data_IF_993611599942
#
_entry.id   IF_993611599942
#
_cell.length_a   1.000
_cell.length_b   1.000
_cell.length_c   1.000
_cell.angle_alpha   90.00
_cell.angle_beta   90.00
_cell.angle_gamma   90.00
#
_symmetry.space_group_name_H-M   'P 1'
#
loop_
_entity.id
_entity.type
_entity.pdbx_description
1 polymer ?
#
# COMPACT_ATOMS: atom_id res chain seq x y z
N UNK A 1 1.96 7.80 9.19
CA UNK A 1 1.29 8.02 9.97
C UNK A 1 0.44 6.55 10.69
N UNK A 2 0.88 6.65 12.40
CA UNK A 2 0.33 5.49 12.72
C UNK A 2 -0.71 5.49 13.36
N UNK A 3 -1.83 4.69 13.22
CA UNK A 3 -3.25 4.85 14.03
C UNK A 3 -3.49 4.82 15.03
N UNK A 4 -2.53 4.44 16.13
CA UNK A 4 -2.47 4.93 17.91
C UNK A 4 -2.02 6.14 18.09
N UNK A 5 -1.42 6.83 17.09
CA UNK A 5 -0.98 8.30 17.54
C UNK A 5 -1.59 9.30 17.76
N UNK A 6 -1.16 10.25 18.22
CA UNK A 6 -1.68 11.49 18.69
C UNK A 6 -1.69 12.59 16.82
N UNK A 7 -0.73 12.18 16.62
CA UNK A 7 -0.97 12.85 15.26
C UNK A 7 -1.91 12.26 14.14
N UNK A 8 -2.06 10.78 13.91
CA UNK A 8 -3.35 10.20 13.30
C UNK A 8 -4.97 10.80 14.13
N UNK A 9 -4.62 10.83 15.43
CA UNK A 9 -5.96 11.53 15.76
C UNK A 9 -6.42 12.81 15.37
N UNK A 10 -5.39 13.88 15.39
CA UNK A 10 -5.75 14.83 14.98
C UNK A 10 -6.24 15.39 13.46
N UNK A 11 -5.58 13.91 12.79
CA UNK A 11 -5.44 14.27 11.18
C UNK A 11 -6.90 13.53 10.91
N UNK A 12 -7.36 13.19 11.95
CA UNK A 12 -8.69 12.00 12.08
C UNK A 12 -9.55 13.42 11.94
N UNK A 13 -8.97 13.85 12.73
CA UNK A 13 -10.54 15.10 13.80
C UNK A 13 -10.76 16.46 12.72
N UNK A 14 -9.83 16.28 11.76
CA UNK A 14 -9.63 17.33 10.39
C UNK A 14 -10.52 16.38 9.32
N UNK A 15 -10.35 15.32 8.81
CA UNK A 15 -10.90 14.12 8.05
C UNK A 15 -12.19 13.79 7.87
N UNK A 16 -12.67 13.85 9.26
CA UNK A 16 -13.63 13.31 9.31
C UNK A 16 -15.00 14.56 9.54
N UNK A 17 -14.56 15.62 10.15
CA UNK A 17 -15.75 16.55 9.69
C UNK A 17 -15.70 17.04 8.28
N UNK A 18 -14.70 17.23 8.03
CA UNK A 18 -14.81 17.64 6.01
C UNK A 18 -15.40 16.90 5.55
N UNK A 19 -15.25 15.67 6.09
CA UNK A 19 -15.88 14.60 4.96
C UNK A 19 -17.36 14.40 5.31
N UNK A 20 -17.69 14.83 6.41
CA UNK A 20 -19.17 15.13 6.45
C UNK A 20 -19.73 16.37 6.11
N UNK A 21 -19.29 17.05 5.82
CA UNK A 21 -19.49 18.29 4.94
C UNK A 21 -19.81 17.98 3.52
N UNK A 22 -18.91 17.53 2.93
CA UNK A 22 -18.71 16.88 1.90
C UNK A 22 -19.25 15.67 0.88
N UNK A 23 -19.83 14.36 1.92
CA UNK A 23 -20.62 13.77 1.56
C UNK A 23 -21.57 13.66 0.58
N UNK A 24 -22.34 14.68 0.97
CA UNK A 24 -23.85 15.05 -0.31
C UNK A 24 -23.12 15.08 -1.61
N UNK A 25 -21.91 15.59 -1.89
CA UNK A 25 -21.38 15.93 -3.33
C UNK A 25 -20.33 14.45 -3.52
N UNK A 26 -20.96 13.44 -4.10
CA UNK A 26 -19.75 12.67 -4.59
C UNK A 26 -18.68 13.15 -5.17
N UNK A 27 -18.41 14.35 -5.91
CA UNK A 27 -17.18 14.77 -6.36
C UNK A 27 -16.25 15.21 -5.33
N UNK A 28 -16.56 16.28 -4.24
CA UNK A 28 -15.93 16.63 -3.49
C UNK A 28 -15.33 15.47 -2.20
N UNK A 29 -16.68 14.49 -2.09
CA UNK A 29 -16.59 13.26 -1.23
C UNK A 29 -15.30 12.62 -1.60
N UNK A 30 -14.86 12.12 -2.74
CA UNK A 30 -14.03 11.44 -3.22
C UNK A 30 -12.66 12.33 -3.17
N UNK A 31 -12.81 13.47 -3.91
CA UNK A 31 -11.55 14.50 -3.83
C UNK A 31 -10.97 14.47 -2.04
N UNK A 32 -11.63 14.98 -1.57
CA UNK A 32 -11.69 15.16 -0.24
C UNK A 32 -10.35 13.67 0.34
N UNK A 33 -11.09 12.47 -0.11
CA UNK A 33 -10.65 11.20 0.63
C UNK A 33 -9.26 10.51 -0.19
N UNK A 34 -9.33 11.58 -1.20
CA UNK A 34 -8.21 11.16 -2.32
C UNK A 34 -6.92 12.05 -1.44
N UNK A 35 -7.09 13.45 -1.56
CA UNK A 35 -6.28 14.15 -0.86
C UNK A 35 -5.77 13.68 0.72
N UNK A 36 -6.93 13.84 1.62
CA UNK A 36 -6.42 13.00 2.94
C UNK A 36 -5.55 11.29 2.83
N UNK A 37 -6.19 10.38 1.41
CA UNK A 37 -5.48 9.63 2.02
C UNK A 37 -4.21 9.65 1.16
N UNK A 38 -3.76 10.56 0.43
CA UNK A 38 -2.00 10.92 -0.25
C UNK A 38 -1.61 11.69 0.92
N UNK A 39 -2.22 12.29 1.67
CA UNK A 39 -1.39 12.88 2.53
C UNK A 39 -1.25 12.04 3.75
N UNK A 40 -1.59 11.32 4.49
CA UNK A 40 -1.71 9.69 5.05
C UNK A 40 -0.59 8.82 4.63
N UNK A 41 -0.31 8.88 3.40
CA UNK A 41 0.83 7.76 2.87
C UNK A 41 1.62 8.46 2.69
N UNK A 42 1.94 9.88 2.51
CA UNK A 42 2.63 10.90 1.92
C UNK A 42 3.48 11.07 3.81
N UNK A 43 2.98 11.11 4.54
CA UNK A 43 3.26 11.79 5.62
C UNK A 43 5.03 10.59 6.07
N UNK A 44 4.78 9.64 5.55
CA UNK A 44 6.42 8.59 5.83
C UNK A 44 6.69 9.26 4.75
N UNK A 45 6.92 9.27 3.59
CA UNK A 45 8.00 9.92 2.42
C UNK A 45 6.89 10.00 1.43
N UNK A 46 7.04 11.62 1.01
CA UNK A 46 6.29 12.43 -0.20
C UNK A 46 6.58 11.80 -1.52
N UNK A 47 8.07 11.00 -1.97
CA UNK A 47 8.57 10.66 -2.67
C UNK A 47 7.85 9.60 -3.17
N UNK A 48 7.17 8.78 -2.51
CA UNK A 48 6.41 7.32 -2.85
C UNK A 48 5.13 7.69 -3.38
N UNK A 49 4.37 8.98 -3.30
CA UNK A 49 3.37 9.41 -3.94
C UNK A 49 3.68 9.25 -5.62
N UNK A 50 4.72 10.04 -5.85
CA UNK A 50 4.74 9.58 -7.17
C UNK A 50 4.79 8.04 -7.97
N UNK A 51 5.00 7.27 -7.18
CA UNK A 51 4.97 5.83 -7.79
C UNK A 51 3.73 5.31 -7.44
N UNK A 52 2.97 5.63 -6.20
CA UNK A 52 1.44 5.37 -6.14
C UNK A 52 0.51 5.86 -7.35
N UNK A 53 0.82 7.03 -7.59
CA UNK A 53 0.12 7.78 -8.28
C UNK A 53 0.44 7.10 -9.54
N UNK A 54 1.80 6.43 -9.97
CA UNK A 54 2.32 6.05 -11.36
C UNK A 54 1.79 4.34 -11.61
N UNK A 55 1.99 3.79 -10.43
CA UNK A 55 1.43 2.09 -10.72
C UNK A 55 -0.02 2.25 -10.94
N UNK A 56 -0.91 3.31 -10.08
CA UNK A 56 -2.53 3.47 -10.06
C UNK A 56 -2.83 3.77 -11.78
N UNK A 57 -2.18 4.70 -11.80
CA UNK A 57 -2.47 5.19 -13.58
C UNK A 57 -2.04 4.38 -14.66
N UNK A 58 -1.16 3.45 -14.54
CA UNK A 58 -1.08 2.32 -15.67
C UNK A 58 -1.41 1.43 -15.64
N UNK A 59 -2.22 0.70 -14.14
CA UNK A 59 -3.27 0.02 -13.56
C UNK A 59 -5.02 0.67 -14.64
N UNK A 60 -5.00 1.83 -14.11
CA UNK A 60 -6.69 2.62 -14.66
C UNK A 60 -6.20 2.19 -16.09
N UNK A 61 -5.07 2.69 -16.98
CA UNK A 61 -5.29 3.09 -18.27
C UNK A 61 -4.61 1.59 -19.05
N UNK A 62 -4.39 0.29 -18.47
CA UNK A 62 -4.67 -1.06 -18.94
C UNK A 62 -5.87 -1.52 -18.81
N UNK A 63 -7.13 -1.63 -18.08
CA UNK A 63 -8.37 -1.50 -17.57
C UNK A 63 -9.16 -0.95 -19.31
N UNK A 64 -8.53 0.57 -19.06
CA UNK A 64 -9.49 1.53 -20.48
C UNK A 64 -9.27 1.00 -21.57
N UNK A 65 -7.62 0.13 -21.68
CA UNK A 65 -7.25 -0.39 -22.90
C UNK A 65 -8.24 -1.81 -23.38
N UNK A 66 -8.30 -2.25 -22.42
CA UNK A 66 -8.61 -3.62 -22.47
C UNK A 66 -10.12 -3.38 -22.57
N UNK A 67 -11.21 -2.53 -22.25
CA UNK A 67 -12.35 -1.88 -22.44
C UNK A 67 -12.44 -1.50 -24.07
N UNK A 68 -11.81 -0.70 -24.95
CA UNK A 68 -11.92 -0.55 -25.74
C UNK A 68 -11.49 -1.36 -27.12
N UNK A 69 -10.79 -2.82 -26.55
CA UNK A 69 -10.07 -3.62 -27.37
C UNK A 69 -11.52 -4.68 -27.59
N UNK A 70 -11.56 -5.06 -28.82
CA UNK A 70 -12.60 -6.11 -29.00
C UNK A 70 -11.89 -7.44 -29.06
N UNK A 71 -10.66 -7.71 -29.15
CA UNK A 71 -10.24 -9.08 -29.07
C UNK A 71 -9.52 -9.66 -27.40
N UNK A 72 -10.09 -10.64 -27.27
CA UNK A 72 -9.84 -11.48 -25.87
C UNK A 72 -8.14 -11.44 -25.62
N UNK A 73 -7.34 -11.48 -26.83
CA UNK A 73 -6.09 -11.36 -27.15
C UNK A 73 -5.49 -10.28 -26.43
N UNK A 74 -5.75 -9.47 -26.72
CA UNK A 74 -5.65 -7.75 -26.69
C UNK A 74 -5.52 -7.85 -25.84
N UNK A 75 -7.06 -7.77 -24.99
CA UNK A 75 -7.37 -8.00 -23.81
C UNK A 75 -6.22 -8.26 -22.45
N UNK A 76 -6.06 -9.75 -22.49
CA UNK A 76 -4.92 -10.32 -22.03
C UNK A 76 -3.70 -9.90 -22.34
N UNK A 77 -3.08 -9.24 -23.54
CA UNK A 77 -2.12 -8.54 -23.08
C UNK A 77 -1.63 -7.22 -22.05
N UNK A 78 -2.97 -6.71 -22.31
CA UNK A 78 -3.33 -5.65 -21.13
C UNK A 78 -2.78 -6.04 -19.48
N UNK A 79 -3.85 -7.13 -19.28
CA UNK A 79 -3.51 -7.77 -18.44
C UNK A 79 -2.56 -8.08 -18.06
N UNK A 80 -1.51 -8.66 -18.77
CA UNK A 80 -0.24 -9.02 -18.59
C UNK A 80 0.88 -8.30 -18.75
N UNK A 81 0.56 -6.92 -19.18
CA UNK A 81 1.38 -5.43 -18.98
C UNK A 81 1.27 -4.55 -17.31
N UNK A 82 -0.38 -5.36 -16.64
CA UNK A 82 -0.23 -4.47 -15.61
C UNK A 82 -0.05 -5.62 -14.36
N UNK A 83 -0.22 -6.71 -14.26
CA UNK A 83 0.26 -7.92 -13.87
C UNK A 83 2.18 -7.83 -13.71
N UNK A 84 2.43 -7.97 -14.68
CA UNK A 84 3.97 -7.62 -14.79
C UNK A 84 4.73 -5.88 -14.67
N UNK A 85 3.78 -5.17 -14.35
CA UNK A 85 4.19 -3.58 -13.68
C UNK A 85 3.86 -3.89 -12.39
N UNK A 86 2.75 -4.43 -11.87
CA UNK A 86 2.85 -4.79 -10.20
C UNK A 86 3.76 -5.56 -9.60
N UNK A 87 3.70 -7.05 -10.33
CA UNK A 87 4.60 -7.68 -9.67
C UNK A 87 6.39 -7.46 -9.77
N UNK A 88 7.05 -6.76 -10.82
CA UNK A 88 7.82 -5.75 -10.98
C UNK A 88 8.20 -4.88 -10.16
N UNK A 89 6.96 -4.06 -9.79
CA UNK A 89 7.58 -3.20 -8.87
C UNK A 89 7.52 -3.96 -7.38
N UNK A 90 6.55 -4.63 -6.93
CA UNK A 90 6.55 -5.64 -5.61
C UNK A 90 7.87 -6.26 -5.66
N UNK A 91 8.42 -6.61 -6.35
CA UNK A 91 9.87 -7.70 -6.61
C UNK A 91 10.83 -6.85 -6.61
N UNK A 92 10.86 -5.43 -6.91
CA UNK A 92 12.06 -4.64 -7.32
C UNK A 92 12.63 -4.26 -5.29
N UNK A 93 10.96 -3.43 -5.22
CA UNK A 93 11.23 -3.41 -4.06
C UNK A 93 11.61 -4.12 -2.34
N UNK A 94 10.68 -5.54 -2.74
CA UNK A 94 10.59 -6.31 -1.66
C UNK A 94 12.42 -7.26 -1.68
N UNK A 95 12.68 -7.84 -2.97
CA UNK A 95 13.51 -8.47 -3.48
C UNK A 95 14.76 -7.84 -3.67
N UNK A 96 14.88 -6.84 -3.97
CA UNK A 96 16.28 -6.84 -4.60
C UNK A 96 17.54 -6.45 -3.37
N UNK A 97 17.41 -6.23 -2.60
CA UNK A 97 18.75 -6.67 -1.49
C UNK A 97 19.01 -8.13 -1.13
N UNK A 98 18.20 -9.19 -1.26
CA UNK A 98 18.69 -10.51 -1.38
C UNK A 98 18.66 -10.93 -2.64
N UNK A 99 18.55 -10.41 -3.68
CA UNK A 99 18.66 -10.94 -5.38
C UNK A 99 20.03 -10.11 -5.27
N UNK A 100 20.70 -8.91 -5.17
CA UNK A 100 22.11 -8.15 -5.22
C UNK A 100 22.90 -9.21 -4.37
N UNK A 101 22.50 -8.98 -2.72
CA UNK A 101 23.35 -10.12 -2.06
C UNK A 101 24.02 -11.50 -2.47
N UNK A 102 22.93 -12.16 -2.65
CA UNK A 102 23.14 -13.63 -3.35
C UNK A 102 24.21 -13.78 -4.45
N UNK A 103 23.71 -12.79 -5.55
CA UNK A 103 24.40 -12.50 -6.90
C UNK A 103 26.20 -12.06 -6.26
N UNK A 104 25.91 -10.73 -5.36
CA UNK A 104 27.58 -10.37 -4.97
C UNK A 104 28.36 -11.63 -4.33
N UNK A 105 27.01 -12.69 -3.41
CA UNK A 105 27.89 -13.82 -2.56
C UNK A 105 28.72 -14.71 -4.05
N UNK A 106 27.58 -14.87 -5.07
CA UNK A 106 28.03 -15.84 -6.08
C UNK A 106 29.23 -15.04 -6.43
N UNK A 107 29.06 -14.01 -7.17
CA UNK A 107 30.50 -13.19 -7.84
C UNK A 107 32.18 -13.26 -6.55
N UNK A 108 31.72 -12.95 -5.67
CA UNK A 108 32.78 -13.43 -4.73
C UNK A 108 33.62 -14.64 -4.89
N UNK A 109 32.49 -15.74 -4.53
CA UNK A 109 32.76 -16.96 -4.71
C UNK A 109 33.80 -17.58 -6.24
N UNK A 110 33.07 -16.64 -7.68
CA UNK A 110 33.64 -17.31 -8.43
C UNK A 110 34.91 -15.75 -8.50
N UNK A 111 35.28 -15.79 -7.76
CA UNK A 111 36.72 -13.93 -7.96
C UNK A 111 35.95 -13.10 -9.19
N UNK A 112 34.65 -12.79 -9.54
CA UNK A 112 34.12 -12.58 -10.63
C UNK A 112 34.43 -11.02 -10.91
N UNK A 113 35.16 -10.67 -9.57
CA UNK A 113 35.43 -8.96 -9.15
C UNK A 113 34.14 -8.01 -9.48
N UNK A 114 33.63 -8.48 -9.84
CA UNK A 114 32.29 -7.87 -10.28
C UNK A 114 31.05 -7.88 -8.88
N UNK A 115 31.14 -6.60 -8.49
CA UNK A 115 29.85 -6.21 -7.62
C UNK A 115 28.72 -5.37 -7.44
N UNK A 116 27.44 -6.13 -7.87
CA UNK A 116 26.48 -4.95 -8.45
C UNK A 116 25.92 -3.57 -7.14
N UNK A 117 26.03 -2.58 -7.07
CA UNK A 117 25.64 -2.09 -6.57
C UNK A 117 24.20 -2.12 -5.36
N UNK A 118 24.14 -1.77 -4.31
CA UNK A 118 22.74 -1.63 -3.05
C UNK A 118 21.72 -0.99 -3.68
N UNK A 119 20.99 -2.02 -3.59
CA UNK A 119 19.29 -1.79 -4.29
C UNK A 119 18.61 -0.21 -3.70
N UNK A 120 19.22 0.12 -2.48
CA UNK A 120 18.44 1.34 -1.66
C UNK A 120 19.07 2.73 -2.85
N UNK A 121 20.36 2.36 -3.63
CA UNK A 121 21.19 3.27 -4.29
C UNK A 121 20.26 3.19 -5.90
N UNK A 122 19.36 2.37 -5.94
CA UNK A 122 18.60 1.95 -7.15
C UNK A 122 17.47 2.90 -7.36
N UNK A 123 17.34 3.67 -7.75
CA UNK A 123 17.53 4.36 -9.25
C UNK A 123 18.48 5.88 -9.34
N UNK A 124 19.38 5.98 -8.39
CA UNK A 124 20.14 7.38 -8.73
C UNK A 124 21.04 7.36 -9.80
N UNK A 125 21.47 5.89 -10.34
CA UNK A 125 22.34 6.18 -12.02
C UNK A 125 20.87 6.37 -13.34
N UNK A 126 19.93 5.68 -13.03
CA UNK A 126 18.72 5.99 -14.03
C UNK A 126 18.63 7.47 -13.76
N UNK A 127 18.18 7.98 -12.75
CA UNK A 127 17.65 9.32 -12.35
C UNK A 127 18.81 10.68 -12.33
N UNK A 128 20.20 9.96 -12.25
CA UNK A 128 21.09 10.74 -12.96
C UNK A 128 21.30 10.92 -14.28
N UNK A 129 20.36 10.58 -15.10
CA UNK A 129 20.52 10.42 -16.59
C UNK A 129 19.35 11.78 -16.61
N UNK A 130 18.48 12.13 -15.92
CA UNK A 130 17.89 13.12 -15.89
C UNK A 130 18.30 14.48 -15.09
N UNK A 131 19.21 14.40 -14.71
CA UNK A 131 19.81 15.97 -13.79
C UNK A 131 19.12 15.55 -12.32
N UNK A 132 19.24 14.61 -11.78
CA UNK A 132 19.01 14.50 -10.12
C UNK A 132 20.39 14.78 -9.43
N UNK A 133 20.19 15.88 -9.07
CA UNK A 133 21.59 16.62 -8.05
C UNK A 133 21.30 15.71 -6.82
N UNK A 134 22.06 16.36 -5.56
CA UNK A 134 22.16 15.57 -4.08
C UNK A 134 21.13 16.25 -3.50
N UNK A 135 19.49 15.68 -2.99
CA UNK A 135 18.86 16.17 -2.74
C UNK A 135 17.22 16.30 -3.29
N UNK A 136 17.31 15.35 -4.72
CA UNK A 136 16.37 15.36 -4.94
C UNK A 136 15.49 13.99 -4.29
N UNK A 137 13.89 14.08 -4.58
CA UNK A 137 12.79 13.36 -3.57
C UNK A 137 13.25 11.79 -4.15
N UNK A 138 13.88 11.29 -4.22
CA UNK A 138 15.11 10.11 -4.56
C UNK A 138 15.69 9.68 -3.78
N UNK A 139 16.44 10.18 -3.11
CA UNK A 139 17.91 10.38 -2.40
C UNK A 139 18.24 8.62 -1.98
N UNK A 140 17.00 7.47 -1.44
CA UNK A 140 17.57 6.56 -0.81
C UNK A 140 15.90 5.88 -1.02
N UNK A 141 15.87 4.60 -1.75
CA UNK A 141 14.58 4.39 -1.82
C UNK A 141 14.97 3.12 -1.07
N UNK A 142 13.77 3.70 -0.32
CA UNK A 142 13.54 2.51 1.20
C UNK A 142 12.18 1.27 1.03
N UNK A 143 11.90 0.45 1.48
CA UNK A 143 10.68 -0.16 1.28
C UNK A 143 9.35 1.17 1.56
N UNK A 144 8.44 1.23 0.42
CA UNK A 144 7.50 1.70 0.89
C UNK A 144 6.35 0.62 1.94
N UNK A 145 5.80 1.56 3.32
CA UNK A 145 4.97 0.72 3.53
C UNK A 145 3.70 0.48 3.07
N UNK A 146 2.97 -0.87 2.96
CA UNK A 146 1.45 -0.79 2.30
C UNK A 146 1.88 -1.17 0.75
N UNK A 147 2.81 -1.22 0.12
CA UNK A 147 3.23 -1.31 -1.40
C UNK A 147 2.34 -2.83 -1.56
N UNK A 148 2.07 -3.69 -0.86
CA UNK A 148 1.79 -5.36 -1.08
C UNK A 148 0.73 -5.21 -1.64
N UNK A 149 -0.24 -4.16 0.01
CA UNK A 149 -1.84 -3.83 0.05
C UNK A 149 -2.04 -3.41 -1.26
N UNK A 150 -1.39 -2.30 -1.24
CA UNK A 150 -1.46 -1.27 -2.60
C UNK A 150 -1.73 -1.96 -3.70
N UNK A 151 -0.39 -2.96 -4.10
CA UNK A 151 -0.37 -3.49 -5.71
C UNK A 151 -1.36 -4.50 -5.59
N UNK A 152 -1.62 -5.36 -4.61
CA UNK A 152 -2.83 -6.36 -4.62
C UNK A 152 -3.75 -5.40 -5.04
N UNK A 153 -4.35 -4.87 -4.53
CA UNK A 153 -5.72 -3.93 -4.66
C UNK A 153 -5.66 -3.65 -5.52
N UNK A 154 -4.97 -2.99 -6.54
CA UNK A 154 -4.88 -2.05 -7.70
C UNK A 154 -4.79 -3.43 -8.70
N UNK A 155 -4.32 -4.68 -8.13
CA UNK A 155 -4.29 -5.41 -9.32
C UNK A 155 -6.09 -6.53 -9.23
N UNK A 156 -6.42 -6.33 -8.41
CA UNK A 156 -8.03 -6.98 -8.12
C UNK A 156 -8.69 -6.32 -9.26
N UNK A 157 -8.59 -4.95 -9.49
CA UNK A 157 -9.52 -3.96 -10.08
C UNK A 157 -9.14 -4.92 -11.97
N UNK A 158 -7.55 -4.68 -11.93
CA UNK A 158 -7.52 -5.10 -13.33
C UNK A 158 -7.78 -6.52 -13.85
N UNK A 159 -7.72 -7.28 -12.72
CA UNK A 159 -8.05 -8.63 -12.65
C UNK A 159 -9.40 -9.14 -12.89
N UNK A 160 -10.57 -8.53 -11.72
CA UNK A 160 -12.05 -7.98 -11.95
C UNK A 160 -12.58 -7.55 -13.88
N UNK A 161 -11.46 -6.41 -13.99
CA UNK A 161 -12.34 -5.98 -14.73
C UNK A 161 -11.74 -6.89 -16.59
N UNK A 162 -10.48 -8.02 -16.68
CA UNK A 162 -10.78 -8.59 -17.63
C UNK A 162 -11.64 -9.55 -17.51
N UNK A 163 -11.95 -10.21 -16.32
CA UNK A 163 -12.92 -11.30 -16.10
C UNK A 163 -14.32 -10.50 -16.70
N UNK A 164 -14.35 -9.03 -16.51
CA UNK A 164 -16.34 -8.67 -16.70
C UNK A 164 -16.86 -8.69 -15.29
N UNK A 165 -16.14 -8.94 -14.29
CA UNK A 165 -16.81 -8.85 -13.20
C UNK A 165 -17.46 -7.29 -12.40
N UNK A 166 -16.36 -6.04 -13.06
CA UNK A 166 -17.10 -5.01 -12.70
C UNK A 166 -16.57 -4.22 -14.01
N UNK A 167 -17.41 -2.72 -14.13
CA UNK A 167 -17.39 -2.11 -15.03
C UNK A 167 -15.98 -1.18 -15.05
N UNK A 168 -15.46 -0.86 -15.84
CA UNK A 168 -14.63 0.66 -16.91
C UNK A 168 -14.67 1.68 -15.34
N UNK A 169 -14.05 2.06 -14.43
CA UNK A 169 -13.99 3.21 -13.67
C UNK A 169 -14.20 4.42 -14.61
N UNK A 170 -14.37 5.27 -14.59
CA UNK A 170 -15.05 6.58 -15.17
C UNK A 170 -13.94 7.92 -14.89
N UNK A 171 -14.10 7.88 -13.42
CA UNK A 171 -13.27 9.06 -12.56
C UNK A 171 -11.95 8.39 -12.31
N UNK A 172 -10.96 8.74 -12.95
CA UNK A 172 -9.48 8.51 -12.13
C UNK A 172 -9.10 9.02 -10.39
N UNK A 173 -9.88 9.99 -9.89
CA UNK A 173 -9.76 10.26 -8.86
C UNK A 173 -10.99 9.11 -7.61
N UNK A 174 -12.18 8.35 -8.43
CA UNK A 174 -12.35 7.47 -7.59
C UNK A 174 -11.48 6.56 -7.76
N UNK A 175 -11.02 5.95 -8.58
CA UNK A 175 -10.35 5.08 -8.94
C UNK A 175 -8.82 5.44 -7.64
N UNK A 176 -8.10 6.31 -7.88
CA UNK A 176 -7.35 6.51 -6.79
C UNK A 176 -7.40 6.88 -5.81
N UNK A 177 -8.64 7.15 -4.97
CA UNK A 177 -9.29 6.75 -3.81
C UNK A 177 -9.66 5.66 -3.54
N UNK A 178 -10.47 4.74 -4.38
CA UNK A 178 -10.25 3.28 -3.93
C UNK A 178 -8.58 2.57 -3.98
N UNK A 179 -7.84 2.72 -4.34
CA UNK A 179 -6.75 2.28 -4.15
C UNK A 179 -5.68 2.76 -3.28
N UNK A 180 -5.91 3.87 -2.55
CA UNK A 180 -5.17 5.06 -1.79
C UNK A 180 -5.85 4.90 -0.50
N UNK A 181 -6.88 4.54 -0.50
CA UNK A 181 -7.95 4.67 0.54
C UNK A 181 -7.04 4.59 2.08
N UNK A 182 -6.94 5.23 2.46
CA UNK A 182 -6.41 5.36 4.03
C UNK A 182 -6.03 4.52 5.48
N UNK A 183 -7.25 3.99 5.59
CA UNK A 183 -8.05 3.33 6.73
C UNK A 183 -7.83 1.91 6.18
N UNK A 184 -7.21 1.17 4.99
CA UNK A 184 -7.15 0.37 4.27
C UNK A 184 -5.59 -0.04 4.02
N UNK A 185 -5.33 1.02 3.10
CA UNK A 185 -3.85 1.34 2.36
C UNK A 185 -2.17 0.95 3.03
N UNK A 186 -2.46 0.71 4.60
CA UNK A 186 -1.24 0.16 5.44
C UNK A 186 -0.98 -1.35 5.81
N UNK A 187 -2.50 -2.27 6.40
CA UNK A 187 -2.49 -3.41 6.76
C UNK A 187 -4.42 -3.67 7.07
N UNK A 188 -5.11 -2.65 6.12
CA UNK A 188 -6.38 -3.24 6.45
C UNK A 188 -6.47 -4.68 5.76
N UNK A 189 -7.48 -5.43 5.23
CA UNK A 189 -8.15 -6.47 4.49
C UNK A 189 -7.97 -5.98 3.22
N UNK A 190 -7.52 -6.53 2.28
CA UNK A 190 -7.19 -6.52 1.24
C UNK A 190 -8.59 -6.38 0.01
N UNK A 191 -9.28 -5.08 -0.31
CA UNK A 191 -10.19 -4.77 -0.49
C UNK A 191 -10.61 -5.31 -2.23
N UNK A 192 -12.00 -5.38 -2.24
CA UNK A 192 -12.09 -5.80 -3.78
C UNK A 192 -12.61 -5.01 -4.50
N UNK A 193 -12.05 -4.83 -4.90
CA UNK A 193 -12.62 -3.56 -6.74
C UNK A 193 -14.24 -2.98 -6.91
N UNK A 194 -14.62 -4.34 -6.76
CA UNK A 194 -16.59 -5.29 -6.68
C UNK A 194 -16.86 -4.93 -5.78
N UNK A 195 -16.29 -4.40 -4.54
CA UNK A 195 -17.34 -4.14 -3.35
C UNK A 195 -16.97 -3.02 -2.89
N UNK A 196 -15.48 -1.82 -3.01
CA UNK A 196 -15.43 -0.53 -2.40
C UNK A 196 -15.73 0.59 -3.54
N UNK A 197 -15.51 0.25 -4.94
CA UNK A 197 -15.74 1.35 -6.09
C UNK A 197 -17.22 1.15 -5.95
N UNK A 198 -18.37 0.35 -5.89
CA UNK A 198 -20.06 0.96 -5.69
C UNK A 198 -20.70 1.83 -4.37
N UNK A 199 -19.25 1.47 -3.74
CA UNK A 199 -19.85 2.40 -2.65
C UNK A 199 -19.12 4.26 -2.72
N UNK A 200 -17.98 4.42 -3.64
CA UNK A 200 -17.47 5.16 -3.77
C UNK A 200 -18.12 5.98 -4.80
N UNK A 201 -19.22 5.52 -5.87
CA UNK A 201 -20.23 5.92 -6.22
C UNK A 201 -21.22 6.68 -6.00
N UNK A 202 -21.55 6.13 -5.11
CA UNK A 202 -23.00 6.15 -4.35
C UNK A 202 -22.69 7.26 -3.24
N UNK A 203 -23.87 8.08 -2.13
CA UNK A 203 -23.69 8.82 -1.44
C UNK A 203 -23.61 7.74 -0.04
N UNK A 204 -22.54 7.62 0.84
CA UNK A 204 -22.61 7.28 2.28
C UNK A 204 -24.06 8.02 3.09
N UNK A 205 -24.82 7.05 3.73
CA UNK A 205 -25.65 6.84 4.57
C UNK A 205 -25.13 6.50 5.96
N UNK A 206 -25.45 7.72 6.89
CA UNK A 206 -24.72 7.47 8.31
C UNK A 206 -25.49 7.57 9.01
N UNK A 207 -26.14 6.03 9.25
CA UNK A 207 -27.38 5.42 10.43
C UNK A 207 -26.35 5.39 11.75
N UNK A 208 -27.43 6.00 12.53
CA UNK A 208 -26.78 5.39 14.47
C UNK A 208 -26.10 4.21 14.50
N UNK A 209 -26.91 3.29 13.77
CA UNK A 209 -26.55 1.96 14.28
C UNK A 209 -24.94 1.71 13.36
N UNK A 210 -24.64 2.03 12.21
CA UNK A 210 -23.21 2.45 11.54
C UNK A 210 -22.19 3.34 12.63
N UNK A 211 -22.60 4.57 13.00
CA UNK A 211 -21.64 4.77 14.03
C UNK A 211 -21.03 3.75 15.26
N UNK A 212 -22.46 3.47 16.18
CA UNK A 212 -21.81 2.90 17.28
C UNK A 212 -21.42 1.46 16.98
N UNK A 213 -21.88 0.81 16.20
CA UNK A 213 -20.83 -0.57 15.46
C UNK A 213 -19.83 0.41 15.33
N UNK A 214 -18.96 1.50 14.55
CA UNK A 214 -17.48 1.87 14.53
C UNK A 214 -17.39 1.75 15.27
N UNK A 215 -18.09 2.57 16.80
CA UNK A 215 -17.11 2.73 17.67
C UNK A 215 -16.95 1.45 18.41
N UNK A 216 -17.54 0.82 18.31
CA UNK A 216 -17.96 -0.36 19.05
C UNK A 216 -16.21 -1.27 18.62
N UNK A 217 -16.23 -1.53 17.58
CA UNK A 217 -15.29 -1.84 16.82
C UNK A 217 -13.83 -1.05 17.39
N UNK A 218 -13.59 0.28 16.99
CA UNK A 218 -12.31 0.85 17.59
C UNK A 218 -12.23 0.70 18.66
N UNK A 219 -13.16 0.65 20.01
CA UNK A 219 -12.69 0.36 21.24
C UNK A 219 -12.36 -0.75 21.45
N UNK A 220 -12.86 -2.27 20.91
CA UNK A 220 -12.13 -3.41 20.86
C UNK A 220 -10.81 -3.02 20.46
N UNK A 221 -10.63 -2.81 19.26
CA UNK A 221 -9.42 -2.92 18.43
C UNK A 221 -8.33 -1.93 19.08
N UNK A 222 -8.81 -1.03 19.51
CA UNK A 222 -7.83 0.16 20.58
C UNK A 222 -7.27 -0.78 21.71
N UNK A 223 -8.22 -1.72 22.54
CA UNK A 223 -7.66 -2.44 23.90
C UNK A 223 -6.73 -3.35 23.83
N UNK A 224 -7.34 -4.03 22.53
CA UNK A 224 -6.55 -5.25 21.57
C UNK A 224 -4.97 -4.72 21.59
N UNK A 225 -4.75 -3.67 21.00
CA UNK A 225 -3.96 -2.93 20.29
C UNK A 225 -2.44 -2.51 21.57
N UNK A 226 -2.92 -1.73 22.15
CA UNK A 226 -2.46 -1.04 23.27
C UNK A 226 -2.92 -1.37 25.01
N UNK A 227 -3.75 -2.63 25.48
CA UNK A 227 -3.82 -3.51 26.02
C UNK A 227 -2.79 -4.60 26.83
N UNK A 228 -3.48 -5.00 25.34
CA UNK A 228 -2.83 -6.60 24.89
C UNK A 228 -1.16 -6.45 24.38
N UNK A 229 -1.75 -6.32 23.04
CA UNK A 229 -0.52 -6.52 21.18
C UNK A 229 0.73 -5.75 21.94
N UNK A 230 0.52 -4.65 22.42
CA UNK A 230 1.14 -3.43 22.48
C UNK A 230 2.54 -4.11 24.37
N UNK A 231 1.34 -4.76 25.19
CA UNK A 231 2.49 -5.76 26.50
C UNK A 231 3.09 -6.35 25.63
N UNK A 232 2.37 -7.53 24.91
CA UNK A 232 3.19 -8.44 25.32
C UNK A 232 4.20 -8.40 24.23
N UNK A 233 4.64 -7.59 23.26
CA UNK A 233 5.47 -7.02 22.43
C UNK A 233 6.83 -6.52 23.14
N UNK A 234 6.61 -6.36 24.65
CA UNK A 234 7.62 -6.09 25.33
C UNK A 234 8.23 -7.28 25.87
N UNK A 235 7.62 -8.25 25.89
CA UNK A 235 8.20 -9.66 25.80
C UNK A 235 8.73 -10.31 24.75
N UNK A 236 7.96 -10.03 23.82
CA UNK A 236 8.01 -11.14 22.08
C UNK A 236 9.56 -10.27 21.87
N UNK A 237 9.52 -8.88 21.49
CA UNK A 237 10.54 -8.65 21.17
C UNK A 237 11.89 -8.43 22.37
N UNK A 238 12.05 -8.78 23.94
CA UNK A 238 13.21 -9.16 24.01
C UNK A 238 13.82 -11.00 23.83
N UNK A 239 13.21 -11.93 23.67
CA UNK A 239 13.50 -13.11 23.05
C UNK A 239 13.50 -13.09 21.68
N UNK A 240 12.97 -12.28 20.88
CA UNK A 240 13.19 -12.54 19.57
C UNK A 240 14.55 -11.67 19.63
N UNK A 241 15.15 -10.72 20.07
CA UNK A 241 16.24 -9.82 20.08
C UNK A 241 17.13 -10.67 20.51
N UNK A 242 17.28 -11.65 21.17
CA UNK A 242 18.56 -12.63 21.46
C UNK A 242 18.07 -13.97 21.48
N UNK A 243 17.37 -14.77 20.15
CA UNK A 243 16.55 -15.83 21.07
C UNK A 243 18.10 -17.07 21.06
N UNK A 244 19.45 -17.14 21.00
CA UNK A 244 20.28 -17.94 21.52
C UNK A 244 19.98 -18.01 23.01
N UNK A 245 19.52 -17.29 23.79
CA UNK A 245 19.64 -17.05 25.26
C UNK A 245 18.67 -17.64 25.99
N UNK A 246 17.24 -17.38 25.37
CA UNK A 246 16.11 -18.06 26.04
C UNK A 246 16.00 -20.03 25.55
N UNK A 247 15.45 -20.27 26.58
CA UNK A 247 15.22 -21.47 26.43
C UNK A 247 13.65 -22.23 25.38
N UNK A 248 13.79 -23.06 25.34
CA UNK A 248 13.04 -23.70 23.99
C UNK A 248 11.66 -23.25 24.49
N UNK A 249 10.93 -23.71 25.64
CA UNK A 249 9.30 -22.76 26.22
C UNK A 249 9.27 -20.89 26.29
N UNK A 250 9.98 -20.47 26.46
CA UNK A 250 10.14 -19.18 26.05
C UNK A 250 9.95 -18.63 24.59
N UNK A 251 10.47 -19.40 23.92
CA UNK A 251 10.40 -19.26 22.67
C UNK A 251 9.44 -19.79 21.98
N UNK A 252 8.37 -20.81 22.63
CA UNK A 252 6.92 -21.04 21.83
C UNK A 252 6.06 -19.80 22.63
N UNK A 253 6.20 -19.87 23.52
CA UNK A 253 5.73 -18.66 24.10
C UNK A 253 5.25 -17.03 23.59
N UNK A 254 7.13 -16.33 23.38
CA UNK A 254 6.98 -15.53 22.42
C UNK A 254 6.46 -15.59 21.15
N UNK A 255 6.37 -17.34 20.49
CA UNK A 255 5.85 -17.12 19.15
C UNK A 255 4.43 -17.11 19.16
N UNK A 256 3.32 -17.70 20.37
CA UNK A 256 2.07 -17.70 20.83
C UNK A 256 1.37 -16.27 20.86
N UNK A 257 2.49 -15.55 21.62
CA UNK A 257 2.08 -14.00 21.75
C UNK A 257 2.63 -12.86 20.48
N UNK A 258 3.12 -13.57 19.40
CA UNK A 258 3.62 -12.78 18.17
C UNK A 258 2.60 -12.35 17.44
#
# INVERSE_FOLDING_TARGET
MLFHTWVFAVFFLIVFPVFLLVKHNNRWMNIWLMIASYVFYGWWNPSYLLLLFGTSAIDYLMVVFMERSESRRTKKLWLIISLVSNFGFLAFFKYSHFITDNINWVFAHLHWGLQLPDPVAYPNWAISLFGGGPGWLFTAVVLPIGISFHTFQSMSYTIDAYYGNIRTERSFVRFLTFVSFFPQLVAGPIERASNLLPQLQGRPVISRDAVVNGMALFLVGFFKKVALADYLALYVDKVYGAPGEYQSGALVLATVAF
#
